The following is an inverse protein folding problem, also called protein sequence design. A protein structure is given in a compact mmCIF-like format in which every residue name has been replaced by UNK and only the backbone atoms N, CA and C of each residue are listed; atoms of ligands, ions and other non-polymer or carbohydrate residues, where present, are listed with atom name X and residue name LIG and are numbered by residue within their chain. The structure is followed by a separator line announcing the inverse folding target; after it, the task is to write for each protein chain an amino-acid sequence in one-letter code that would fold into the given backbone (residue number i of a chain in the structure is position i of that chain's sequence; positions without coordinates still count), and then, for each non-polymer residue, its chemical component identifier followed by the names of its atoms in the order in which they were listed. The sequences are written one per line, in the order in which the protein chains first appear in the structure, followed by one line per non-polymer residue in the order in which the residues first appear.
data_IF_106252757285
#
_entry.id   IF_106252757285
#
_cell.length_a   1.000
_cell.length_b   1.000
_cell.length_c   1.000
_cell.angle_alpha   90.00
_cell.angle_beta   90.00
_cell.angle_gamma   90.00
#
_symmetry.space_group_name_H-M   'P 1'
#
loop_
_entity.id
_entity.type
_entity.pdbx_description
1 polymer ?
#
# COMPACT_ATOMS: atom_id res chain seq x y z
N UNK A 1 -17.69 67.86 2.19
CA UNK A 1 -16.45 67.81 2.62
C UNK A 1 -16.13 66.85 4.18
N UNK A 2 -16.69 67.14 5.15
CA UNK A 2 -16.50 66.47 6.57
C UNK A 2 -15.94 64.66 5.80
N UNK A 3 -16.67 64.18 5.67
CA UNK A 3 -16.49 62.59 4.96
C UNK A 3 -14.91 62.07 4.98
N UNK A 4 -14.62 63.61 3.92
CA UNK A 4 -12.83 62.68 3.70
C UNK A 4 -12.20 63.40 5.07
N UNK A 5 -12.33 64.47 5.44
CA UNK A 5 -11.30 64.71 7.05
C UNK A 5 -11.32 63.88 7.70
N UNK A 6 -12.35 63.29 7.89
CA UNK A 6 -12.45 62.08 8.91
C UNK A 6 -11.58 60.87 8.45
N UNK A 7 -11.39 60.73 7.37
CA UNK A 7 -10.68 59.48 6.38
C UNK A 7 -8.85 60.14 6.97
N UNK A 8 -8.54 60.82 6.42
CA UNK A 8 -7.29 61.80 6.88
C UNK A 8 -6.62 61.55 7.91
N UNK A 9 -7.96 62.15 9.06
CA UNK A 9 -7.26 62.05 10.50
C UNK A 9 -7.26 60.47 10.81
N UNK A 10 -8.09 60.04 10.48
CA UNK A 10 -8.08 58.44 11.27
C UNK A 10 -6.71 58.02 10.59
N UNK A 11 -6.24 58.01 9.41
CA UNK A 11 -4.84 57.64 8.58
C UNK A 11 -3.94 58.19 9.20
N UNK A 12 -3.98 59.74 9.57
CA UNK A 12 -3.12 60.17 10.10
C UNK A 12 -2.34 59.44 11.75
N UNK A 13 -3.90 59.25 12.25
CA UNK A 13 -3.70 58.79 13.59
C UNK A 13 -3.31 57.39 13.77
N UNK A 14 -3.66 56.61 12.89
CA UNK A 14 -3.29 55.23 12.66
C UNK A 14 -1.67 55.21 12.40
N UNK A 15 -0.73 55.92 11.72
CA UNK A 15 0.39 56.10 11.16
C UNK A 15 1.27 56.57 12.20
N UNK A 16 0.57 57.64 12.89
CA UNK A 16 1.27 58.04 14.35
C UNK A 16 1.27 57.52 15.48
N UNK A 17 0.37 55.82 15.51
CA UNK A 17 -0.30 55.33 16.81
C UNK A 17 1.40 53.87 15.77
N UNK A 18 1.38 54.10 15.05
CA UNK A 18 2.54 52.52 14.56
C UNK A 18 3.59 53.12 14.94
N UNK A 19 3.77 54.37 14.56
CA UNK A 19 5.49 55.12 14.50
C UNK A 19 5.90 55.26 15.99
N UNK A 20 4.94 55.54 17.10
CA UNK A 20 5.35 56.07 18.41
C UNK A 20 5.50 54.04 19.00
N UNK A 21 4.48 52.82 18.66
CA UNK A 21 5.05 51.39 18.99
C UNK A 21 6.80 51.19 18.68
N UNK A 22 7.00 51.67 17.38
CA UNK A 22 8.25 51.62 16.77
C UNK A 22 9.64 52.69 17.07
N UNK A 23 9.21 53.60 18.02
CA UNK A 23 10.09 54.76 18.67
C UNK A 23 10.43 54.25 20.35
N UNK A 24 9.42 52.99 20.79
CA UNK A 24 10.21 52.48 21.93
C UNK A 24 11.30 52.05 21.77
N UNK A 25 12.18 52.71 23.23
CA UNK A 25 13.59 51.18 22.88
C UNK A 25 13.27 50.12 23.02
N UNK A 26 14.42 49.22 21.96
CA UNK A 26 14.11 48.03 22.18
C UNK A 26 12.92 47.26 21.83
N UNK A 27 11.83 48.34 20.62
CA UNK A 27 10.92 47.09 19.96
C UNK A 27 11.32 46.34 18.86
N UNK A 28 12.30 46.51 18.50
CA UNK A 28 12.55 45.66 17.76
C UNK A 28 13.09 43.87 18.08
N UNK A 29 13.64 44.07 19.53
CA UNK A 29 13.84 43.24 19.99
C UNK A 29 12.99 42.30 20.78
N UNK A 30 11.62 43.51 21.42
CA UNK A 30 10.58 42.75 21.77
C UNK A 30 9.31 41.93 20.85
N UNK A 31 9.70 42.33 19.62
CA UNK A 31 9.65 41.48 18.62
C UNK A 31 9.72 40.43 17.80
N UNK A 32 11.05 40.77 17.74
CA UNK A 32 11.64 39.50 17.72
C UNK A 32 11.66 38.44 18.66
N UNK A 33 11.65 38.85 20.09
CA UNK A 33 11.56 37.95 21.19
C UNK A 33 10.17 37.32 21.30
N UNK A 34 9.14 37.87 20.55
CA UNK A 34 7.40 37.69 20.65
C UNK A 34 7.71 36.67 19.54
N UNK A 35 7.98 36.61 18.45
CA UNK A 35 8.31 36.00 17.30
C UNK A 35 8.87 34.71 17.79
N UNK A 36 9.71 34.60 18.58
CA UNK A 36 10.56 33.48 18.88
C UNK A 36 10.26 32.48 19.66
N UNK A 37 8.89 33.18 20.62
CA UNK A 37 8.67 32.88 21.48
C UNK A 37 6.97 31.86 20.91
N UNK A 38 6.08 32.71 19.92
CA UNK A 38 5.11 31.88 19.15
C UNK A 38 5.59 30.83 18.23
N UNK A 39 6.87 31.10 17.77
CA UNK A 39 7.50 29.98 16.93
C UNK A 39 7.86 28.76 17.81
N UNK A 40 8.59 28.80 18.94
CA UNK A 40 8.77 28.02 19.60
C UNK A 40 7.58 27.23 20.03
N UNK A 41 6.55 27.62 20.67
CA UNK A 41 5.04 27.38 20.96
C UNK A 41 4.26 26.79 20.29
N UNK A 42 4.76 26.92 18.64
CA UNK A 42 3.67 26.36 17.62
C UNK A 42 4.74 25.25 17.01
N UNK A 43 5.91 25.19 17.15
CA UNK A 43 6.79 23.98 16.91
C UNK A 43 6.80 23.05 17.85
N UNK A 44 6.32 23.38 18.95
CA UNK A 44 6.11 22.27 19.90
C UNK A 44 4.88 21.66 20.31
N UNK A 45 3.99 22.24 19.55
CA UNK A 45 2.60 21.72 19.54
C UNK A 45 2.46 21.07 18.34
N UNK A 46 3.03 21.42 17.21
CA UNK A 46 3.36 20.30 15.65
C UNK A 46 3.88 19.48 16.17
N UNK A 47 4.96 19.54 16.91
CA UNK A 47 5.73 17.63 17.28
C UNK A 47 4.61 17.17 18.04
N UNK A 48 4.03 17.80 19.29
CA UNK A 48 2.71 17.11 19.92
C UNK A 48 2.20 16.35 18.99
N UNK A 49 1.53 17.01 17.93
CA UNK A 49 0.39 16.70 17.20
C UNK A 49 0.39 15.57 16.31
N UNK A 50 1.71 15.67 15.56
CA UNK A 50 2.51 14.52 14.80
C UNK A 50 2.97 13.39 15.46
N UNK A 51 3.31 13.43 16.74
CA UNK A 51 3.58 12.37 17.20
C UNK A 51 2.28 11.27 17.86
N UNK A 52 1.47 12.61 18.67
CA UNK A 52 0.15 11.62 18.95
C UNK A 52 -0.65 10.79 17.56
N UNK A 53 -1.13 11.67 16.33
CA UNK A 53 -1.19 11.31 15.07
C UNK A 53 -0.49 9.59 14.80
N UNK A 54 0.91 9.78 14.82
CA UNK A 54 1.62 8.54 14.58
C UNK A 54 1.71 7.78 15.50
N UNK A 55 1.36 7.90 16.67
CA UNK A 55 1.05 6.45 17.71
C UNK A 55 -0.26 6.02 17.65
N UNK A 56 -1.18 7.00 16.96
CA UNK A 56 -2.40 6.56 16.52
C UNK A 56 -2.60 5.83 15.37
N UNK A 57 -2.07 5.99 14.45
CA UNK A 57 -1.84 5.26 13.41
C UNK A 57 -1.00 4.27 13.09
N UNK A 58 -0.39 3.88 14.08
CA UNK A 58 0.78 2.57 14.17
C UNK A 58 0.02 1.79 14.77
N UNK A 59 -0.98 2.54 16.08
CA UNK A 59 -1.99 1.18 16.76
C UNK A 59 -2.87 0.81 16.15
N UNK A 60 -3.72 1.93 15.23
CA UNK A 60 -4.10 0.98 14.41
C UNK A 60 -3.72 0.20 12.78
N UNK A 61 -2.68 0.33 12.61
CA UNK A 61 -2.32 -0.78 11.87
C UNK A 61 -1.55 -2.09 12.54
N UNK A 62 -1.15 -1.62 13.41
CA UNK A 62 -0.75 -3.12 14.09
C UNK A 62 -2.12 -3.96 14.68
N UNK A 63 -3.21 -3.03 14.98
CA UNK A 63 -4.64 -3.56 15.30
C UNK A 63 -5.14 -4.67 13.83
N UNK A 64 -5.07 -3.78 12.95
CA UNK A 64 -5.28 -4.28 11.47
C UNK A 64 -4.36 -5.59 11.15
N UNK A 65 -3.32 -5.66 11.35
CA UNK A 65 -2.15 -7.01 11.26
C UNK A 65 -2.86 -7.93 12.26
N UNK A 66 -3.03 -7.40 13.61
CA UNK A 66 -3.35 -8.35 14.47
C UNK A 66 -4.52 -9.09 14.05
N UNK A 67 -5.17 -8.97 13.47
CA UNK A 67 -6.86 -9.06 12.92
C UNK A 67 -6.93 -9.82 11.01
N UNK A 68 -5.62 -10.09 10.96
CA UNK A 68 -5.65 -11.08 9.84
C UNK A 68 -5.85 -11.91 9.59
N UNK A 69 -6.10 -12.71 9.31
CA UNK A 69 -6.52 -14.13 9.50
C UNK A 69 -5.00 -14.86 9.16
N UNK A 70 -4.56 -16.02 9.92
CA UNK A 70 -3.62 -16.81 10.38
C UNK A 70 -3.88 -18.42 10.26
N UNK A 71 -2.78 -19.04 9.76
CA UNK A 71 -2.99 -20.06 9.71
C UNK A 71 -2.56 -21.23 11.25
N UNK A 72 -2.40 -22.21 11.62
CA UNK A 72 -2.32 -22.94 12.84
C UNK A 72 -0.59 -22.79 13.15
N UNK A 73 0.12 -22.54 12.14
CA UNK A 73 1.51 -21.96 12.02
C UNK A 73 1.88 -20.80 12.32
N UNK A 74 0.81 -19.56 12.20
CA UNK A 74 0.75 -18.28 12.56
C UNK A 74 1.10 -17.48 11.04
N UNK A 75 1.03 -18.02 9.64
CA UNK A 75 1.42 -17.31 8.74
C UNK A 75 -0.10 -16.87 8.01
N UNK A 76 -0.06 -15.37 7.25
CA UNK A 76 -0.74 -14.64 6.85
C UNK A 76 -1.76 -15.62 6.18
N UNK A 77 -3.29 -16.22 5.95
CA UNK A 77 -3.71 -16.92 5.33
C UNK A 77 -4.52 -15.72 4.41
N UNK A 78 -3.82 -15.73 2.91
CA UNK A 78 -4.18 -14.61 1.57
C UNK A 78 -5.36 -15.86 0.95
N UNK A 79 -6.43 -15.37 0.88
CA UNK A 79 -7.34 -15.95 0.36
C UNK A 79 -7.88 -14.13 -0.70
N UNK A 80 -7.70 -15.01 -1.72
CA UNK A 80 -8.26 -13.20 -2.77
C UNK A 80 -7.63 -13.45 -4.14
N UNK A 81 -8.54 -12.72 -4.68
CA UNK A 81 -8.54 -12.74 -6.71
C UNK A 81 -7.18 -11.28 -6.22
N UNK A 82 -6.02 -11.68 -7.27
CA UNK A 82 -5.02 -10.51 -7.49
C UNK A 82 -5.21 -10.58 -9.06
N UNK A 83 -5.60 -9.21 -9.51
CA UNK A 83 -5.74 -8.67 -11.09
C UNK A 83 -4.45 -8.10 -11.34
N UNK A 84 -3.68 -8.49 -11.99
CA UNK A 84 -2.07 -7.65 -12.28
C UNK A 84 -2.05 -7.77 -13.79
N UNK A 85 -2.25 -6.81 -14.57
CA UNK A 85 -1.26 -6.77 -16.12
C UNK A 85 -1.95 -7.41 -17.07
N UNK A 86 -3.85 -8.25 -16.45
CA UNK A 86 -4.14 -9.15 -17.73
C UNK A 86 -4.17 -10.47 -17.10
N UNK A 87 -3.28 -10.48 -15.66
CA UNK A 87 -3.10 -11.80 -15.30
C UNK A 87 -4.16 -12.05 -13.99
N UNK A 88 -4.67 -13.43 -13.78
CA UNK A 88 -5.39 -13.51 -12.74
C UNK A 88 -5.27 -14.43 -11.86
N UNK A 89 -4.59 -14.33 -10.81
CA UNK A 89 -3.83 -15.10 -9.63
C UNK A 89 -5.06 -15.24 -8.49
N UNK A 90 -5.58 -16.38 -8.08
CA UNK A 90 -6.22 -16.90 -7.10
C UNK A 90 -5.65 -17.89 -6.29
N UNK A 91 -4.98 -17.13 -5.04
CA UNK A 91 -4.81 -17.93 -3.63
C UNK A 91 -5.55 -17.87 -2.99
N UNK A 92 -5.12 -19.19 -2.30
CA UNK A 92 -6.09 -20.15 -1.50
C UNK A 92 -5.07 -20.76 0.10
N UNK A 93 -5.61 -20.68 0.69
CA UNK A 93 -4.73 -21.35 1.74
C UNK A 93 -5.59 -21.87 2.93
N UNK A 94 -5.64 -22.83 3.40
CA UNK A 94 -6.75 -23.88 4.30
C UNK A 94 -5.61 -24.80 4.65
N UNK A 95 -5.16 -25.09 6.47
CA UNK A 95 -5.43 -26.30 7.17
C UNK A 95 -3.21 -26.32 6.73
N UNK A 96 -2.90 -25.56 6.04
CA UNK A 96 -1.19 -26.10 5.44
C UNK A 96 -0.93 -26.19 4.03
N UNK A 97 -2.34 -26.84 3.49
CA UNK A 97 -2.04 -26.55 2.02
C UNK A 97 -2.39 -25.16 1.22
N UNK A 98 -1.56 -24.93 0.57
CA UNK A 98 -2.05 -23.84 -0.34
C UNK A 98 -2.11 -24.44 -1.83
N UNK A 99 -2.97 -23.17 -2.91
CA UNK A 99 -2.98 -23.44 -3.60
C UNK A 99 -3.36 -22.20 -5.01
N UNK A 100 -2.12 -22.33 -6.04
CA UNK A 100 -2.90 -20.73 -6.95
C UNK A 100 -3.67 -21.14 -8.17
N UNK A 101 -3.68 -20.48 -8.91
CA UNK A 101 -4.61 -20.80 -10.07
C UNK A 101 -4.19 -19.30 -10.56
N UNK A 102 -3.63 -19.13 -11.66
CA UNK A 102 -3.04 -18.50 -12.71
C UNK A 102 -3.45 -18.47 -13.82
N UNK A 103 -4.29 -17.19 -14.79
CA UNK A 103 -5.01 -17.33 -15.85
C UNK A 103 -4.10 -16.35 -16.81
N UNK A 104 -3.35 -16.66 -17.43
CA UNK A 104 -2.55 -15.88 -18.96
C UNK A 104 -3.18 -15.91 -20.24
N UNK A 105 -3.32 -14.98 -20.63
CA UNK A 105 -3.27 -15.26 -22.38
C UNK A 105 -2.80 -13.93 -23.02
N UNK A 106 -2.11 -14.76 -24.21
CA UNK A 106 -0.89 -14.08 -24.81
C UNK A 106 -0.69 -14.49 -26.45
N UNK A 107 0.12 -14.24 -26.93
CA UNK A 107 0.43 -14.75 -28.19
C UNK A 107 1.69 -15.62 -28.43
N UNK A 108 1.85 -17.16 -28.99
CA UNK A 108 2.59 -18.54 -29.58
C UNK A 108 2.50 -18.26 -30.79
N UNK A 109 3.58 -18.20 -31.68
CA UNK A 109 4.13 -17.73 -32.92
C UNK A 109 2.76 -16.84 -33.54
N UNK A 110 2.24 -15.54 -32.91
CA UNK A 110 1.22 -15.40 -34.02
C UNK A 110 -0.01 -15.68 -33.13
N UNK A 111 0.11 -16.73 -33.04
CA UNK A 111 -1.60 -17.71 -32.51
C UNK A 111 -2.06 -17.38 -30.99
N UNK A 112 -3.18 -16.94 -30.79
CA UNK A 112 -3.57 -16.22 -29.32
C UNK A 112 -3.83 -17.68 -28.44
N UNK A 113 -3.72 -18.09 -27.34
CA UNK A 113 -3.88 -18.79 -26.53
C UNK A 113 -3.86 -18.18 -25.16
N UNK A 114 -4.48 -19.23 -24.09
CA UNK A 114 -4.71 -19.00 -22.77
C UNK A 114 -4.13 -20.30 -22.09
N UNK A 115 -3.56 -19.64 -20.92
CA UNK A 115 -2.61 -21.05 -20.40
C UNK A 115 -3.67 -20.44 -18.70
N UNK A 116 -3.71 -21.29 -18.41
CA UNK A 116 -4.24 -22.03 -16.92
C UNK A 116 -3.09 -22.93 -15.84
N UNK A 117 -2.34 -21.98 -15.20
CA UNK A 117 -1.79 -22.87 -14.53
C UNK A 117 -2.11 -23.29 -13.07
N UNK A 118 -2.37 -24.13 -12.07
CA UNK A 118 -2.88 -24.52 -11.00
C UNK A 118 -1.96 -25.23 -10.09
N UNK A 119 -1.19 -24.72 -9.14
CA UNK A 119 -0.36 -24.80 -8.25
C UNK A 119 -1.13 -25.30 -7.03
N UNK A 120 -0.69 -26.16 -5.95
CA UNK A 120 -0.77 -27.12 -5.06
C UNK A 120 -0.03 -27.29 -4.58
N UNK A 121 0.44 -26.86 -3.08
CA UNK A 121 1.50 -27.35 -2.09
C UNK A 121 0.71 -27.72 -0.70
N UNK A 122 0.74 -29.13 -0.32
CA UNK A 122 0.20 -29.52 1.08
C UNK A 122 1.47 -29.24 1.67
N UNK A 123 2.56 -29.58 1.93
CA UNK A 123 3.55 -29.29 2.99
C UNK A 123 4.92 -30.30 2.02
N UNK A 124 4.32 -31.23 1.54
CA UNK A 124 5.06 -32.25 1.55
C UNK A 124 5.62 -32.41 -0.35
N UNK A 125 4.55 -32.24 -1.03
CA UNK A 125 4.47 -31.99 -2.47
C UNK A 125 3.80 -30.94 -2.68
N UNK A 126 4.34 -30.78 -3.83
CA UNK A 126 4.48 -29.33 -5.08
C UNK A 126 3.55 -30.35 -6.16
N UNK A 127 2.15 -30.28 -6.82
CA UNK A 127 1.72 -30.43 -7.78
C UNK A 127 1.09 -29.27 -8.67
N UNK A 128 1.47 -29.49 -9.81
CA UNK A 128 1.60 -28.55 -11.10
C UNK A 128 0.66 -29.15 -11.99
N UNK A 129 -0.54 -28.04 -12.15
CA UNK A 129 -1.53 -28.90 -13.58
C UNK A 129 -1.45 -27.48 -14.28
N UNK A 130 -0.81 -27.52 -15.73
CA UNK A 130 -0.80 -26.27 -16.98
C UNK A 130 -1.84 -26.95 -17.90
N UNK A 131 -2.38 -26.02 -18.28
CA UNK A 131 -3.37 -25.95 -19.16
C UNK A 131 -3.23 -25.37 -20.33
N UNK A 132 -2.93 -25.54 -21.51
CA UNK A 132 -3.22 -24.56 -22.46
C UNK A 132 -4.34 -25.06 -23.50
N UNK A 133 -4.89 -23.78 -23.49
CA UNK A 133 -5.88 -23.60 -24.90
C UNK A 133 -5.52 -22.62 -26.37
N UNK A 134 -5.58 -23.50 -27.11
CA UNK A 134 -5.37 -22.81 -28.36
C UNK A 134 -7.00 -22.18 -29.03
N UNK A 135 -7.36 -21.23 -28.75
CA UNK A 135 -8.81 -20.89 -29.41
C UNK A 135 -9.46 -21.12 -30.92
N UNK A 136 -7.74 -20.93 -31.60
CA UNK A 136 -8.05 -21.03 -33.32
C UNK A 136 -8.34 -22.84 -34.29
N UNK A 137 -7.68 -23.35 -33.34
CA UNK A 137 -7.47 -25.15 -33.56
C UNK A 137 -8.60 -25.45 -32.11
N UNK A 138 -9.17 -24.64 -31.48
CA UNK A 138 -9.61 -25.55 -30.43
C UNK A 138 -9.27 -26.68 -29.33
N UNK A 139 -7.92 -26.83 -29.54
CA UNK A 139 -6.84 -27.44 -28.91
C UNK A 139 -6.55 -27.19 -27.67
N UNK A 140 -6.64 -28.35 -27.28
CA UNK A 140 -6.08 -28.45 -25.30
C UNK A 140 -4.79 -29.18 -25.30
N UNK A 141 -3.62 -28.50 -24.51
CA UNK A 141 -2.33 -29.22 -23.98
C UNK A 141 -2.60 -29.04 -22.76
N UNK A 142 -1.94 -30.51 -22.36
CA UNK A 142 -2.32 -30.18 -20.90
C UNK A 142 -0.61 -30.85 -19.85
N UNK A 143 -0.29 -30.27 -19.42
CA UNK A 143 1.21 -30.92 -18.38
C UNK A 143 0.62 -30.79 -17.01
N UNK A 144 1.02 -32.34 -16.25
CA UNK A 144 0.82 -32.14 -14.73
C UNK A 144 1.69 -33.22 -14.39
N UNK A 145 2.33 -32.65 -13.55
CA UNK A 145 3.89 -33.30 -12.04
C UNK A 145 3.38 -33.41 -11.21
N UNK A 146 4.31 -33.57 -10.01
CA UNK A 146 4.27 -33.42 -8.77
C UNK A 146 5.82 -33.87 -8.47
N UNK A 147 5.87 -32.84 -7.34
CA UNK A 147 7.30 -32.44 -6.89
C UNK A 147 7.42 -32.84 -5.54
N UNK A 148 8.57 -34.00 -4.98
CA UNK A 148 8.75 -34.07 -3.25
C UNK A 148 9.36 -33.03 -2.88
N UNK A 149 9.00 -32.11 -2.00
CA UNK A 149 9.49 -31.43 -1.82
C UNK A 149 10.79 -31.54 0.18
N UNK A 150 9.47 -32.78 0.02
CA UNK A 150 11.01 -33.79 1.14
C UNK A 150 12.05 -34.32 1.22
N UNK A 151 12.56 -33.99 -0.28
CA UNK A 151 13.76 -34.43 -0.84
C UNK A 151 14.42 -33.36 -1.87
N UNK A 152 15.77 -32.88 -1.40
CA UNK A 152 16.28 -31.78 -2.20
C UNK A 152 16.61 -31.89 -3.27
N UNK A 153 16.93 -33.05 -3.86
CA UNK A 153 17.08 -34.23 -5.08
C UNK A 153 16.33 -34.24 -5.79
N UNK A 154 14.71 -34.12 -5.51
CA UNK A 154 13.91 -35.36 -5.83
C UNK A 154 13.70 -33.72 -7.54
N UNK A 155 13.30 -34.95 -8.27
CA UNK A 155 12.67 -34.64 -9.57
C UNK A 155 11.39 -34.61 -10.02
N UNK A 156 10.63 -33.41 -11.05
CA UNK A 156 9.52 -33.51 -10.72
C UNK A 156 8.75 -34.95 -11.74
N UNK A 157 8.03 -35.86 -10.81
CA UNK A 157 7.38 -36.96 -11.54
C UNK A 157 6.05 -36.26 -12.74
N UNK A 158 6.02 -36.54 -14.48
CA UNK A 158 5.38 -36.13 -14.72
C UNK A 158 4.14 -37.35 -14.88
N UNK A 159 2.77 -37.22 -15.16
CA UNK A 159 1.91 -37.60 -15.42
C UNK A 159 0.99 -37.71 -16.76
N UNK A 160 0.89 -38.98 -17.26
CA UNK A 160 -0.05 -38.58 -18.61
C UNK A 160 -0.97 -38.18 -18.53
N UNK A 161 -1.45 -37.35 -19.54
CA UNK A 161 -3.03 -36.66 -19.79
C UNK A 161 -3.95 -37.54 -19.77
N UNK A 162 -4.63 -37.80 -19.29
CA UNK A 162 -6.12 -38.33 -19.28
C UNK A 162 -6.70 -37.68 -20.47
N UNK A 163 -7.83 -38.45 -21.45
CA UNK A 163 -7.95 -38.33 -22.80
C UNK A 163 -9.12 -38.30 -22.18
#
# INVERSE_FOLDING_TARGET
MARKVFHVILIISLLTSAHLGMAAPNWVTDFTNNINREVMSLTKNLETQINYTIQQTLAEVNKTLENLPRDGQGRLITNGQVTTGGNFINVKSVNGVSMTQTINSGYKNGEPYVLVVKERNDGNYLYHDETSYYPKTNATERIHWRLDLTNSDAEPEFFPNEQ
#
